data_IF_069923547456
#
_entry.id   IF_069923547456
#
_cell.length_a   1.000
_cell.length_b   1.000
_cell.length_c   1.000
_cell.angle_alpha   90.00
_cell.angle_beta   90.00
_cell.angle_gamma   90.00
#
_symmetry.space_group_name_H-M   'P 1'
#
loop_
_entity.id
_entity.type
_entity.pdbx_description
1 polymer ?
#
# COMPACT_ATOMS: atom_id res chain seq x y z
N UNK A 1 -14.31 9.21 1.57
CA UNK A 1 -12.79 8.99 0.71
C UNK A 1 -13.37 9.79 -0.69
N UNK A 2 -12.48 10.11 -1.51
CA UNK A 2 -13.08 10.57 -3.00
C UNK A 2 -12.13 10.37 -3.96
N UNK A 3 -12.82 9.07 -5.61
CA UNK A 3 -12.17 8.07 -5.78
C UNK A 3 -11.75 8.96 -7.44
N UNK A 4 -10.85 8.71 -7.76
CA UNK A 4 -10.03 9.42 -8.98
C UNK A 4 -11.25 8.40 -9.78
N UNK A 5 -11.80 9.69 -11.31
CA UNK A 5 -10.76 10.76 -11.49
C UNK A 5 -11.83 12.29 -10.73
N UNK A 6 -12.89 12.18 -9.76
CA UNK A 6 -13.37 13.34 -8.98
C UNK A 6 -12.26 14.21 -9.09
N UNK A 7 -12.73 15.73 -9.12
CA UNK A 7 -12.15 16.24 -8.20
C UNK A 7 -11.46 16.20 -7.28
N UNK A 8 -10.65 16.18 -6.69
CA UNK A 8 -9.90 16.11 -5.24
C UNK A 8 -9.96 14.82 -4.84
N UNK A 9 -9.65 13.64 -5.84
CA UNK A 9 -9.37 12.44 -5.11
C UNK A 9 -8.18 12.15 -4.46
N UNK A 10 -8.38 11.23 -3.46
CA UNK A 10 -7.28 11.03 -1.96
C UNK A 10 -7.38 9.23 -2.52
N UNK A 11 -7.79 8.99 -3.39
CA UNK A 11 -7.52 7.29 -3.95
C UNK A 11 -8.07 6.85 -5.62
N UNK A 12 -7.46 5.82 -5.37
CA UNK A 12 -7.50 5.46 -6.59
C UNK A 12 -8.56 4.40 -7.24
N UNK A 13 -8.65 3.81 -5.53
CA UNK A 13 -9.78 2.66 -5.58
C UNK A 13 -10.66 2.99 -4.33
N UNK A 14 -12.34 2.44 -4.66
CA UNK A 14 -13.25 2.53 -3.64
C UNK A 14 -12.90 1.64 -2.58
N UNK A 15 -13.57 1.29 -1.30
CA UNK A 15 -13.42 0.94 -0.19
C UNK A 15 -14.02 -0.63 -0.84
N UNK A 16 -15.31 -0.75 -1.68
CA UNK A 16 -16.04 -1.63 -1.91
C UNK A 16 -15.27 -2.65 -3.20
N UNK A 17 -14.44 -1.69 -3.98
CA UNK A 17 -13.87 -2.18 -5.02
C UNK A 17 -12.56 -3.22 -4.45
N UNK A 18 -11.54 -2.45 -3.31
CA UNK A 18 -10.60 -2.78 -2.38
C UNK A 18 -11.29 -4.15 -1.94
N UNK A 19 -12.44 -4.45 -1.39
CA UNK A 19 -13.19 -5.57 -0.82
C UNK A 19 -13.00 -6.64 -1.49
N UNK A 20 -13.69 -6.47 -2.99
CA UNK A 20 -13.64 -7.13 -4.07
C UNK A 20 -12.31 -7.74 -4.43
N UNK A 21 -11.46 -6.78 -4.56
CA UNK A 21 -9.87 -7.28 -4.55
C UNK A 21 -9.45 -8.04 -3.81
N UNK A 22 -9.51 -8.27 -2.24
CA UNK A 22 -9.20 -8.69 -1.48
C UNK A 22 -10.47 -10.59 -1.25
N UNK A 23 -11.19 -10.16 -1.75
CA UNK A 23 -11.93 -11.74 -1.84
C UNK A 23 -11.19 -12.57 -2.20
N UNK A 24 -10.88 -13.64 -1.32
CA UNK A 24 -10.32 -14.47 -1.78
C UNK A 24 -8.83 -14.86 -1.84
N UNK A 25 -8.42 -13.23 -1.58
CA UNK A 25 -6.56 -12.97 -0.92
C UNK A 25 -6.11 -13.76 0.37
N UNK A 26 -4.88 -13.90 0.31
CA UNK A 26 -4.33 -14.37 1.80
C UNK A 26 -4.32 -12.98 2.83
N UNK A 27 -4.71 -13.31 3.91
CA UNK A 27 -5.03 -12.05 4.50
C UNK A 27 -5.98 -11.05 4.50
N UNK A 28 -6.65 -11.53 3.60
CA UNK A 28 -8.05 -10.24 2.87
C UNK A 28 -8.64 -10.06 4.77
N UNK A 29 -8.81 -11.12 5.67
CA UNK A 29 -9.85 -10.62 6.72
C UNK A 29 -9.09 -9.36 7.39
N UNK A 30 -7.57 -9.19 7.71
CA UNK A 30 -7.19 -8.22 8.02
C UNK A 30 -7.26 -6.54 7.94
N UNK A 31 -7.55 -6.77 6.09
CA UNK A 31 -8.27 -5.48 5.69
C UNK A 31 -9.82 -5.25 5.68
N UNK A 32 -10.39 -6.68 5.76
CA UNK A 32 -12.08 -6.83 5.56
C UNK A 32 -12.94 -6.37 6.85
N UNK A 33 -11.96 -6.65 7.85
CA UNK A 33 -12.56 -6.81 9.36
C UNK A 33 -12.24 -5.36 9.97
N UNK A 34 -10.93 -4.68 8.98
CA UNK A 34 -10.53 -3.30 10.01
C UNK A 34 -11.54 -2.16 9.71
N UNK A 35 -12.32 -1.30 11.51
CA UNK A 35 -12.35 0.18 10.97
C UNK A 35 -11.69 0.92 10.63
N UNK A 36 -10.43 0.69 10.01
CA UNK A 36 -9.47 1.81 9.38
C UNK A 36 -9.32 1.52 7.97
N UNK A 37 -9.87 0.77 7.06
CA UNK A 37 -9.84 0.25 6.10
C UNK A 37 -9.75 1.82 5.25
N UNK A 38 -10.96 2.94 5.00
CA UNK A 38 -10.59 4.28 4.36
C UNK A 38 -9.48 4.56 4.81
N UNK A 39 -9.04 5.04 5.58
CA UNK A 39 -7.58 5.07 6.38
C UNK A 39 -6.61 4.92 5.80
N UNK A 40 -6.61 4.09 5.97
CA UNK A 40 -5.32 2.84 5.27
C UNK A 40 -5.18 3.28 4.04
N UNK A 41 -6.08 2.61 3.36
CA UNK A 41 -6.42 3.41 1.23
C UNK A 41 -5.86 4.84 0.91
N UNK A 42 -6.42 6.06 2.02
CA UNK A 42 -5.36 7.36 1.72
C UNK A 42 -4.59 7.68 2.60
N UNK A 43 -3.87 6.65 3.19
CA UNK A 43 -2.47 6.80 3.65
C UNK A 43 -1.86 6.14 2.67
N UNK A 44 -1.88 4.72 2.03
CA UNK A 44 -1.34 3.73 0.85
C UNK A 44 -1.36 5.04 -0.10
N UNK A 45 -2.20 5.67 -0.61
CA UNK A 45 -2.54 6.66 -1.87
C UNK A 45 -1.35 7.67 -1.14
N UNK A 46 -1.37 8.40 -0.42
CA UNK A 46 -0.66 9.35 -0.02
C UNK A 46 1.31 8.38 -0.29
N UNK A 47 1.33 6.97 0.27
CA UNK A 47 2.53 6.92 -0.08
C UNK A 47 3.12 6.45 -1.11
N UNK A 48 2.03 5.72 -2.18
CA UNK A 48 2.10 6.09 -3.25
C UNK A 48 2.63 7.05 -4.32
N UNK A 49 1.74 8.03 -3.96
CA UNK A 49 1.94 9.06 -4.77
C UNK A 49 3.60 10.52 -4.62
N UNK A 50 4.02 9.55 -3.12
CA UNK A 50 5.52 10.07 -3.20
C UNK A 50 6.40 9.58 -3.96
N UNK A 51 6.22 8.00 -4.06
CA UNK A 51 7.36 7.44 -5.12
C UNK A 51 7.13 8.52 -6.70
N UNK A 52 8.32 8.49 -7.38
CA UNK A 52 9.00 9.01 -8.53
C UNK A 52 8.45 7.85 -9.45
N UNK A 53 7.10 7.48 -9.28
CA UNK A 53 6.64 6.96 -10.89
C UNK A 53 5.91 7.43 -11.31
N UNK A 54 6.36 6.73 -12.96
CA UNK A 54 6.11 7.50 -14.33
C UNK A 54 4.14 6.19 -14.78
N UNK A 55 3.48 7.03 -13.94
CA UNK A 55 2.30 6.30 -14.33
C UNK A 55 1.16 7.71 -15.25
N UNK A 56 0.61 6.65 -16.29
CA UNK A 56 -0.96 7.59 -16.52
C UNK A 56 -1.91 6.60 -15.79
N UNK A 57 -2.78 7.76 -15.74
CA UNK A 57 -3.89 7.22 -14.85
C UNK A 57 -5.63 6.89 -16.03
N UNK A 58 -4.57 7.45 -17.04
CA UNK A 58 -5.82 7.71 -18.48
C UNK A 58 -6.08 5.99 -18.82
N UNK A 59 -4.41 5.37 -18.99
CA UNK A 59 -4.25 4.02 -18.98
C UNK A 59 -5.14 2.83 -18.03
N UNK A 60 -6.39 2.49 -18.53
CA UNK A 60 -6.41 1.34 -17.98
C UNK A 60 -5.91 0.23 -17.10
N UNK A 61 -4.24 -0.05 -18.25
CA UNK A 61 -3.65 -0.92 -17.33
C UNK A 61 -2.97 -0.61 -16.09
N UNK A 62 -2.51 0.60 -16.31
CA UNK A 62 -1.52 1.43 -15.75
C UNK A 62 -2.03 1.71 -14.46
N UNK A 63 -3.47 2.46 -14.14
CA UNK A 63 -4.62 2.84 -13.36
C UNK A 63 -4.69 1.25 -12.73
N UNK A 64 -5.05 0.27 -12.97
CA UNK A 64 -5.30 -0.99 -12.27
C UNK A 64 -4.10 -1.60 -11.89
N UNK A 65 -2.92 -1.02 -11.51
CA UNK A 65 -1.54 -0.96 -10.92
C UNK A 65 -1.59 -0.36 -10.18
N UNK A 66 -1.88 1.08 -10.50
CA UNK A 66 -2.08 1.76 -8.94
C UNK A 66 -2.78 1.70 -8.10
N UNK A 67 -4.37 0.69 -8.59
CA UNK A 67 -5.22 0.76 -8.00
C UNK A 67 -5.13 -0.52 -7.28
N UNK A 68 -4.24 -1.49 -7.62
CA UNK A 68 -3.78 -3.08 -7.20
C UNK A 68 -2.53 -2.52 -5.62
N UNK A 69 -1.57 -1.91 -6.12
CA UNK A 69 -0.75 -0.81 -5.41
C UNK A 69 -1.05 -0.76 -4.19
N UNK A 70 -2.41 0.25 -4.37
CA UNK A 70 -2.84 1.09 -3.15
C UNK A 70 -3.48 -0.02 -2.11
N UNK A 71 -3.94 -0.96 -2.42
CA UNK A 71 -4.81 -2.60 -2.05
C UNK A 71 -3.59 -2.89 -0.70
N UNK A 72 -2.20 -3.66 -1.56
CA UNK A 72 -1.27 -3.76 -0.87
C UNK A 72 -0.52 -3.08 0.23
N UNK A 73 -0.30 -1.73 -0.49
CA UNK A 73 0.12 -0.77 0.83
C UNK A 73 -0.92 -0.58 1.78
N UNK A 74 -1.98 -0.49 1.66
CA UNK A 74 -3.26 -0.42 2.55
C UNK A 74 -3.39 -1.80 3.71
N UNK A 75 -3.04 -2.58 2.99
CA UNK A 75 -3.14 -3.74 4.05
C UNK A 75 -1.46 -3.89 4.95
N UNK A 76 -0.68 -3.12 4.47
CA UNK A 76 0.46 -3.24 5.18
C UNK A 76 0.59 -2.28 5.74
N UNK A 77 0.35 -1.30 5.94
CA UNK A 77 -0.20 -0.39 6.99
C UNK A 77 -0.81 -0.66 8.35
N UNK A 78 -2.16 -1.58 7.50
CA UNK A 78 -3.26 -1.95 8.94
C UNK A 78 -2.46 -3.00 9.77
N UNK A 79 -1.45 -3.88 9.31
CA UNK A 79 -0.42 -4.84 9.79
C UNK A 79 0.56 -4.30 10.73
N UNK A 80 1.39 -3.30 9.91
CA UNK A 80 2.11 -2.23 10.86
C UNK A 80 1.69 -1.75 12.30
N UNK A 81 0.41 -1.05 12.13
CA UNK A 81 -0.35 -0.49 12.97
C UNK A 81 -0.80 -1.84 13.97
N UNK A 82 -1.13 -3.10 13.85
CA UNK A 82 -1.40 -4.04 14.55
C UNK A 82 -0.13 -4.58 15.37
N UNK A 83 1.02 -4.70 14.50
CA UNK A 83 1.94 -5.23 15.33
C UNK A 83 2.38 -4.40 16.25
N UNK A 84 2.40 -3.19 15.85
CA UNK A 84 2.77 -2.04 17.08
C UNK A 84 1.81 -2.24 18.49
N UNK A 85 0.55 -2.36 18.05
CA UNK A 85 -0.44 -2.37 19.17
C UNK A 85 -0.32 -3.47 19.96
N UNK A 86 0.25 -4.84 19.70
CA UNK A 86 0.55 -6.14 19.67
C UNK A 86 2.10 -5.71 20.92
N UNK A 87 3.06 -4.68 20.82
CA UNK A 87 4.05 -4.79 21.60
C UNK A 87 3.46 -3.96 22.60
N UNK A 88 2.75 -3.53 22.61
CA UNK A 88 1.92 -2.70 23.91
C UNK A 88 1.73 -3.47 24.81
N UNK A 89 1.03 -4.81 24.55
CA UNK A 89 0.22 -5.60 25.74
C UNK A 89 0.89 -6.74 25.97
N UNK A 90 2.58 -6.92 25.45
CA UNK A 90 3.07 -8.46 26.13
C UNK A 90 4.17 -8.08 26.23
N UNK A 91 4.63 -8.49 27.43
CA UNK A 91 6.12 -9.28 28.30
C UNK A 91 7.34 -8.50 28.44
N UNK A 92 7.70 -7.48 29.41
CA UNK A 92 8.55 -6.82 29.82
C UNK A 92 10.33 -7.55 29.42
N UNK A 93 10.55 -8.90 29.13
CA UNK A 93 11.86 -9.84 29.50
C UNK A 93 12.41 -9.81 27.77
N UNK A 94 11.38 -10.27 26.62
CA UNK A 94 11.59 -10.19 25.75
C UNK A 94 12.18 -9.73 24.25
N UNK A 95 13.10 -8.59 24.44
CA UNK A 95 13.29 -8.09 22.73
C UNK A 95 13.29 -8.73 21.89
N UNK A 96 12.29 -9.20 21.13
CA UNK A 96 12.73 -9.53 19.44
C UNK A 96 13.28 -8.13 19.11
N UNK A 97 14.27 -7.89 18.20
CA UNK A 97 14.70 -7.71 17.39
C UNK A 97 14.01 -7.51 16.22
N UNK A 98 13.16 -7.32 16.06
CA UNK A 98 11.72 -7.00 14.74
C UNK A 98 12.78 -6.49 13.44
N UNK A 99 13.23 -7.38 12.41
CA UNK A 99 14.06 -6.16 11.06
C UNK A 99 13.19 -4.99 11.01
N UNK A 100 13.60 -3.73 11.11
CA UNK A 100 12.76 -2.82 10.54
C UNK A 100 12.01 -3.19 9.27
N UNK A 101 10.86 -3.01 9.23
CA UNK A 101 9.70 -3.29 8.14
C UNK A 101 10.11 -2.14 7.37
N UNK A 102 10.00 -2.97 5.87
CA UNK A 102 10.33 -1.82 4.68
C UNK A 102 9.20 -0.81 4.86
N UNK A 103 9.38 0.44 4.42
CA UNK A 103 8.40 1.25 4.56
C UNK A 103 7.22 1.19 3.51
N UNK A 104 7.21 0.06 2.42
CA UNK A 104 6.22 0.13 1.05
C UNK A 104 6.44 -1.79 1.17
N UNK A 105 5.28 -2.37 0.75
CA UNK A 105 4.87 -3.38 0.95
C UNK A 105 5.29 -3.55 -0.49
N UNK A 106 6.19 -4.65 -0.04
CA UNK A 106 7.23 -5.60 -1.82
C UNK A 106 6.28 -6.04 -2.58
N UNK A 107 4.74 -6.40 -2.52
CA UNK A 107 3.76 -6.35 -3.55
C UNK A 107 3.25 -5.48 -4.33
N UNK A 108 3.63 -4.29 -3.67
CA UNK A 108 2.72 -2.86 -4.16
C UNK A 108 3.50 -2.66 -4.77
N UNK A 109 5.16 -2.92 -4.30
CA UNK A 109 6.17 -2.62 -5.16
C UNK A 109 5.93 -3.07 -6.25
N UNK A 110 6.26 -4.16 -6.43
CA UNK A 110 6.08 -5.02 -7.82
C UNK A 110 4.84 -4.86 -8.74
N UNK A 111 4.01 -4.15 -8.71
CA UNK A 111 3.18 -3.41 -9.32
C UNK A 111 3.61 -3.08 -10.00
N UNK A 112 4.11 -1.28 -9.00
CA UNK A 112 5.04 -0.42 -9.60
C UNK A 112 6.08 -0.22 -10.32
N UNK A 113 7.20 -1.36 -9.85
CA UNK A 113 8.46 -1.19 -10.19
C UNK A 113 7.96 -1.58 -11.91
N UNK A 114 7.35 -1.84 -12.85
CA UNK A 114 7.72 -1.77 -14.28
C UNK A 114 7.36 0.07 -14.90
N UNK A 115 7.03 0.64 -13.91
CA UNK A 115 6.97 2.12 -13.75
C UNK A 115 7.56 3.13 -13.02
N UNK A 116 8.81 2.76 -12.51
CA UNK A 116 9.56 3.32 -11.45
C UNK A 116 10.69 3.84 -12.57
N UNK A 117 11.15 4.76 -11.99
CA UNK A 117 12.45 5.20 -13.10
C UNK A 117 13.52 4.95 -12.24
N UNK A 118 14.22 3.80 -12.58
CA UNK A 118 15.74 3.40 -11.88
C UNK A 118 16.11 4.07 -12.61
N UNK A 119 17.19 5.39 -11.70
CA UNK A 119 18.48 6.16 -12.31
C UNK A 119 19.46 4.83 -12.51
N UNK A 120 19.76 4.99 -13.29
CA UNK A 120 20.86 4.65 -13.61
C UNK A 120 22.20 5.25 -13.52
N UNK A 121 22.68 4.81 -12.85
CA UNK A 121 24.27 4.77 -12.45
C UNK A 121 25.65 4.34 -13.25
N UNK A 122 25.69 5.51 -14.02
CA UNK A 122 26.62 5.37 -15.42
C UNK A 122 27.80 5.31 -14.92
N UNK A 123 28.77 4.05 -14.09
CA UNK A 123 30.36 4.07 -13.66
C UNK A 123 31.38 5.08 -15.12
N UNK A 124 31.26 5.74 -15.03
CA UNK A 124 32.66 6.59 -16.05
C UNK A 124 33.84 5.91 -15.87
N UNK A 125 34.19 4.88 -16.48
CA UNK A 125 35.19 4.51 -16.92
C UNK A 125 36.50 5.64 -17.42
#
# INVERSE_FOLDING_TARGET
MIVYPATGYNSFISTDDAENYFEGRLYSEEFITSPAQEAALITAFHAINALDVTIDATDTAQLQALKNAQCEQALHELRTDLDAQVKTLGLPDLKIQQPERPRYSERAMDFLRPYMTVRTIEVLR
#
